data_IF_920116426888
#
_entry.id   IF_920116426888
#
_cell.length_a   1.000
_cell.length_b   1.000
_cell.length_c   1.000
_cell.angle_alpha   90.00
_cell.angle_beta   90.00
_cell.angle_gamma   90.00
#
_symmetry.space_group_name_H-M   'P 1'
#
loop_
_entity.id
_entity.type
_entity.pdbx_description
1 polymer ?
#
# COMPACT_ATOMS: atom_id res chain seq x y z
N UNK A 1 0.75 1.89 -20.24
CA UNK A 1 0.44 1.36 -18.54
C UNK A 1 -0.97 0.57 -18.63
N UNK A 2 -0.98 -0.69 -18.03
CA UNK A 2 -2.01 -1.51 -17.79
C UNK A 2 -3.00 -1.11 -17.02
N UNK A 3 -4.32 -0.47 -17.02
CA UNK A 3 -5.06 -0.32 -16.17
C UNK A 3 -5.71 -1.49 -14.86
N UNK A 4 -4.81 -1.31 -13.95
CA UNK A 4 -5.89 -2.20 -12.75
C UNK A 4 -5.98 -1.06 -11.55
N UNK A 5 -7.15 -2.26 -11.01
CA UNK A 5 -7.58 -1.24 -9.31
C UNK A 5 -6.87 -0.66 -8.73
N UNK A 6 -5.72 -1.57 -8.37
CA UNK A 6 -4.25 -0.28 -7.80
C UNK A 6 -3.90 0.59 -8.28
N UNK A 7 -3.74 0.76 -9.46
CA UNK A 7 -3.11 2.20 -10.47
C UNK A 7 -3.78 3.18 -10.67
N UNK A 8 -5.55 2.40 -11.28
CA UNK A 8 -6.52 3.43 -10.83
C UNK A 8 -7.19 4.14 -9.51
N UNK A 9 -6.62 3.58 -8.37
CA UNK A 9 -6.96 3.78 -6.94
C UNK A 9 -5.70 5.16 -7.06
N UNK A 10 -4.94 5.00 -7.57
CA UNK A 10 -4.00 6.13 -7.24
C UNK A 10 -4.29 7.38 -8.29
N UNK A 11 -4.93 7.15 -9.41
CA UNK A 11 -5.58 7.80 -10.57
C UNK A 11 -6.55 8.62 -9.85
N UNK A 12 -7.27 7.61 -9.35
CA UNK A 12 -8.88 8.45 -8.39
C UNK A 12 -8.02 9.45 -7.14
N UNK A 13 -7.06 9.11 -6.40
CA UNK A 13 -6.43 9.86 -5.52
C UNK A 13 -6.13 11.65 -6.45
N UNK A 14 -5.56 11.23 -7.07
CA UNK A 14 -5.09 12.25 -8.19
C UNK A 14 -6.29 13.50 -8.24
N UNK A 15 -7.44 12.87 -9.02
CA UNK A 15 -8.62 13.46 -9.47
C UNK A 15 -9.63 13.74 -8.55
N UNK A 16 -9.74 13.28 -7.14
CA UNK A 16 -11.16 13.66 -6.24
C UNK A 16 -10.26 13.27 -4.56
N UNK A 17 -10.29 14.58 -4.02
CA UNK A 17 -9.92 14.53 -2.68
C UNK A 17 -10.48 14.13 -1.77
N UNK A 18 -11.60 13.61 -1.54
CA UNK A 18 -12.18 12.54 -0.92
C UNK A 18 -12.40 11.18 -0.89
N UNK A 19 -11.34 10.99 -1.88
CA UNK A 19 -10.55 9.93 -2.23
C UNK A 19 -9.41 9.49 -1.38
N UNK A 20 -8.54 10.54 -0.74
CA UNK A 20 -7.36 10.70 -0.03
C UNK A 20 -7.37 10.73 1.18
N UNK A 21 -8.27 10.51 1.50
CA UNK A 21 -8.48 10.20 2.98
C UNK A 21 -8.62 8.65 3.14
N UNK A 22 -8.59 7.76 2.23
CA UNK A 22 -9.15 6.42 2.15
C UNK A 22 -7.71 5.81 1.62
N UNK A 23 -7.70 4.75 2.56
CA UNK A 23 -6.19 3.56 2.26
C UNK A 23 -6.87 2.93 0.91
N UNK A 24 -5.78 2.54 0.49
CA UNK A 24 -6.14 0.78 -0.92
C UNK A 24 -7.13 0.02 -0.24
N UNK A 25 -6.46 -0.34 1.13
CA UNK A 25 -7.23 -1.29 1.90
C UNK A 25 -9.17 -1.13 2.23
N UNK A 26 -9.39 0.11 2.44
CA UNK A 26 -10.83 1.15 3.06
C UNK A 26 -11.06 1.01 1.79
N UNK A 27 -10.84 1.43 0.15
CA UNK A 27 -11.26 2.19 -1.28
C UNK A 27 -12.53 1.33 -1.28
N UNK A 28 -13.07 0.13 -1.17
CA UNK A 28 -13.68 -0.18 -1.40
C UNK A 28 -15.45 0.27 -0.89
N UNK A 29 -14.76 0.46 0.38
CA UNK A 29 -16.05 0.96 1.31
C UNK A 29 -16.71 2.01 1.07
N UNK A 30 -16.16 3.18 0.42
CA UNK A 30 -16.93 4.41 -0.83
C UNK A 30 -16.74 3.91 -2.02
N UNK A 31 -15.76 3.43 -2.50
CA UNK A 31 -15.86 3.44 -3.89
C UNK A 31 -16.16 2.04 -4.71
N UNK A 32 -16.57 2.13 -5.82
CA UNK A 32 -17.13 0.77 -6.65
C UNK A 32 -16.37 0.67 -7.74
N UNK A 33 -15.80 -0.21 -8.09
CA UNK A 33 -15.05 -0.67 -9.19
C UNK A 33 -15.73 -0.93 -10.56
N UNK A 34 -16.01 -0.42 -11.56
CA UNK A 34 -16.71 -0.53 -12.92
C UNK A 34 -15.56 -1.15 -13.56
N UNK A 35 -16.16 -2.25 -13.84
CA UNK A 35 -14.62 -3.44 -14.85
C UNK A 35 -15.26 -3.24 -16.49
N UNK A 36 -16.20 -2.63 -16.60
CA UNK A 36 -16.73 -2.30 -18.05
C UNK A 36 -15.13 -0.55 -18.30
N UNK A 37 -15.29 0.03 -17.34
CA UNK A 37 -14.98 1.70 -17.53
C UNK A 37 -13.03 1.23 -17.22
N UNK A 38 -12.90 0.18 -16.53
CA UNK A 38 -11.80 0.13 -15.82
C UNK A 38 -11.04 1.11 -14.48
N UNK A 39 -12.24 1.66 -14.05
CA UNK A 39 -11.93 2.88 -13.00
C UNK A 39 -12.95 2.72 -11.98
N UNK A 40 -12.69 3.80 -11.01
CA UNK A 40 -13.29 3.76 -9.94
C UNK A 40 -14.76 4.97 -10.20
N UNK A 41 -15.45 4.57 -9.53
CA UNK A 41 -16.88 5.90 -8.99
C UNK A 41 -17.19 5.71 -7.66
N UNK A 42 -17.53 6.68 -7.05
CA UNK A 42 -18.08 7.16 -5.73
C UNK A 42 -19.39 6.13 -5.36
N UNK A 43 -19.62 5.23 -4.41
CA UNK A 43 -20.20 4.57 -3.84
C UNK A 43 -21.62 5.60 -3.57
N UNK A 44 -22.35 5.04 -4.38
CA UNK A 44 -24.13 5.62 -4.08
C UNK A 44 -24.84 4.95 -2.92
N UNK A 45 -24.64 3.08 -3.00
CA UNK A 45 -25.32 2.47 -2.13
C UNK A 45 -24.86 1.58 -1.43
N UNK A 46 -24.93 0.68 -0.40
CA UNK A 46 -24.25 -0.47 0.38
C UNK A 46 -23.01 -0.12 1.01
N UNK A 47 -22.53 -1.36 1.55
CA UNK A 47 -21.08 -1.33 2.29
C UNK A 47 -20.10 -2.65 1.41
N UNK A 48 -18.75 -2.06 2.14
CA UNK A 48 -18.03 -3.32 1.27
C UNK A 48 -17.04 -2.80 1.73
N UNK A 49 -16.28 -4.14 2.79
CA UNK A 49 -14.79 -3.99 3.35
C UNK A 49 -14.17 -4.51 2.30
N UNK A 50 -12.63 -3.59 1.94
CA UNK A 50 -11.68 -4.20 0.93
C UNK A 50 -10.91 -4.93 1.65
N UNK A 51 -10.57 -6.32 1.15
CA UNK A 51 -9.44 -7.05 1.34
C UNK A 51 -8.23 -7.20 1.13
N UNK A 52 -7.49 -6.97 1.55
CA UNK A 52 -5.81 -7.21 1.22
C UNK A 52 -5.41 -8.33 1.48
N UNK A 53 -5.42 -9.44 0.56
CA UNK A 53 -4.58 -11.05 0.67
C UNK A 53 -3.71 -11.04 1.88
N UNK A 54 -3.45 -11.42 2.54
CA UNK A 54 -2.42 -11.72 3.37
C UNK A 54 -1.14 -12.20 2.53
N UNK A 55 0.31 -11.14 2.89
CA UNK A 55 1.17 -11.85 2.77
C UNK A 55 1.92 -12.43 3.61
N UNK A 56 2.75 -13.52 3.39
CA UNK A 56 3.42 -13.81 4.28
C UNK A 56 4.55 -13.14 4.26
N UNK A 57 5.42 -12.82 5.75
CA UNK A 57 6.77 -12.46 5.93
C UNK A 57 7.94 -12.59 4.73
N UNK A 58 7.67 -13.84 4.60
CA UNK A 58 8.81 -14.34 3.59
C UNK A 58 8.23 -13.76 1.93
N UNK A 59 7.82 -13.19 1.77
CA UNK A 59 7.09 -12.89 0.87
C UNK A 59 7.93 -11.77 0.16
N UNK A 60 8.88 -11.15 1.24
CA UNK A 60 9.49 -9.34 1.26
C UNK A 60 8.97 -8.37 0.68
N UNK A 61 9.33 -7.55 -0.36
CA UNK A 61 8.86 -6.21 -0.75
C UNK A 61 7.07 -6.38 -0.64
N UNK A 62 6.72 -7.76 -1.12
CA UNK A 62 5.00 -8.06 -1.13
C UNK A 62 4.74 -7.63 -0.05
N UNK A 63 5.03 -8.41 1.25
CA UNK A 63 4.77 -8.04 2.15
C UNK A 63 4.30 -6.60 2.79
N UNK A 64 5.40 -6.00 2.71
CA UNK A 64 5.94 -4.75 3.25
C UNK A 64 4.92 -3.67 2.14
N UNK A 65 4.70 -3.76 1.22
CA UNK A 65 3.41 -3.33 0.38
C UNK A 65 2.19 -3.44 0.42
N UNK A 66 1.77 -4.20 1.27
CA UNK A 66 0.36 -4.79 1.46
C UNK A 66 0.59 -3.81 3.14
N UNK A 67 1.31 -4.30 3.74
CA UNK A 67 1.62 -3.32 5.26
C UNK A 67 1.21 -2.09 4.96
N UNK A 68 1.71 -1.05 3.76
CA UNK A 68 1.61 0.18 3.92
C UNK A 68 0.27 0.03 3.08
N UNK A 69 -0.43 -0.13 1.74
CA UNK A 69 -1.73 -0.26 1.21
C UNK A 69 -2.95 -0.54 2.88
N UNK A 70 -2.10 -0.75 3.67
CA UNK A 70 -3.14 -0.47 5.02
C UNK A 70 -3.43 0.73 5.55
N UNK A 71 -2.11 1.13 5.73
CA UNK A 71 -1.78 2.65 6.64
C UNK A 71 -1.83 3.71 5.65
N UNK A 72 -1.24 3.62 4.64
CA UNK A 72 -0.82 4.66 3.53
C UNK A 72 -2.25 5.42 2.89
N UNK A 73 -2.56 7.14 3.03
CA UNK A 73 -3.94 7.36 2.44
C UNK A 73 -3.34 7.67 1.28
N UNK A 74 -4.43 8.71 0.50
CA UNK A 74 -3.83 9.90 -0.88
C UNK A 74 -2.99 9.65 -1.63
N UNK A 75 -2.34 8.59 -1.47
CA UNK A 75 -1.25 8.13 -2.32
C UNK A 75 -1.29 8.25 -4.19
N UNK A 76 -0.59 8.89 -4.57
CA UNK A 76 -1.11 9.48 -6.11
C UNK A 76 -0.04 8.76 -7.61
N UNK A 77 1.31 8.21 -6.54
CA UNK A 77 2.20 7.21 -7.02
C UNK A 77 2.68 6.53 -6.42
N UNK A 78 3.92 5.41 -6.77
CA UNK A 78 4.43 4.46 -6.08
C UNK A 78 5.30 5.16 -5.21
N UNK A 79 6.12 6.27 -5.54
CA UNK A 79 6.78 6.94 -4.99
C UNK A 79 5.95 7.35 -3.51
N UNK A 80 4.78 7.79 -3.54
CA UNK A 80 4.31 8.65 -2.30
C UNK A 80 3.62 7.37 -1.42
N UNK A 81 3.74 6.19 -2.00
CA UNK A 81 3.24 4.57 -0.87
C UNK A 81 4.93 4.73 0.07
N UNK A 82 6.06 4.80 -1.02
CA UNK A 82 6.57 4.79 -0.16
C UNK A 82 7.33 6.34 0.68
N UNK A 83 6.98 6.98 0.99
CA UNK A 83 6.99 8.34 1.82
C UNK A 83 6.53 8.05 2.66
N UNK A 84 7.36 8.15 3.66
CA UNK A 84 7.39 8.26 5.26
C UNK A 84 7.90 9.57 6.04
N UNK A 85 7.18 10.14 6.81
CA UNK A 85 7.67 11.83 6.84
C UNK A 85 8.09 12.94 5.59
N UNK A 86 7.56 12.66 4.91
CA UNK A 86 7.91 13.26 3.88
C UNK A 86 9.16 13.17 3.03
N UNK A 87 10.35 11.84 3.57
CA UNK A 87 11.12 11.48 2.62
C UNK A 87 10.71 9.91 1.93
N UNK A 88 11.01 10.16 0.63
CA UNK A 88 10.82 8.87 -0.58
C UNK A 88 11.90 8.02 0.01
N UNK A 89 11.56 6.88 0.29
CA UNK A 89 12.51 5.59 0.96
C UNK A 89 12.80 4.88 -0.70
N UNK A 90 14.22 4.23 -1.09
CA UNK A 90 13.78 3.43 -1.93
C UNK A 90 13.64 2.00 -2.31
N UNK A 91 12.61 1.41 -0.96
CA UNK A 91 11.99 0.17 -0.70
C UNK A 91 11.10 0.17 -0.32
N UNK A 92 10.06 -0.47 -0.04
CA UNK A 92 8.84 -1.46 1.02
C UNK A 92 9.21 -1.18 2.41
N UNK A 93 10.19 -1.91 2.03
CA UNK A 93 11.03 -2.46 3.45
C UNK A 93 11.29 -1.01 4.41
N UNK A 94 12.23 0.05 3.81
CA UNK A 94 12.54 0.91 4.07
C UNK A 94 11.57 1.67 4.85
N UNK A 95 10.35 2.16 3.86
CA UNK A 95 9.56 3.11 4.66
C UNK A 95 8.80 2.04 5.70
N UNK A 96 8.36 0.91 5.91
CA UNK A 96 7.86 0.25 6.67
C UNK A 96 8.80 0.40 8.59
N UNK A 97 9.86 0.81 8.02
CA UNK A 97 11.31 0.80 9.26
C UNK A 97 10.82 2.36 9.34
N UNK A 98 11.09 3.03 8.38
CA UNK A 98 10.70 4.70 9.00
C UNK A 98 9.45 5.10 9.49
N UNK A 99 8.27 4.29 9.25
CA UNK A 99 6.92 4.40 9.96
C UNK A 99 7.08 3.87 11.30
N UNK A 100 8.10 2.83 11.70
CA UNK A 100 8.00 2.08 12.86
C UNK A 100 7.36 0.92 12.53
N UNK A 101 6.71 0.40 11.98
CA UNK A 101 6.19 -1.27 11.59
C UNK A 101 6.79 -1.74 11.72
N UNK A 102 7.87 -1.92 11.54
CA UNK A 102 8.84 -3.04 12.08
C UNK A 102 9.55 -2.36 13.37
N UNK A 103 10.09 -3.38 14.04
CA UNK A 103 10.98 -3.25 15.15
C UNK A 103 12.65 -3.67 14.81
N UNK A 104 13.49 -3.00 15.05
CA UNK A 104 14.92 -2.38 14.40
C UNK A 104 15.14 -3.60 13.97
N UNK A 105 15.19 -4.38 12.56
CA UNK A 105 15.69 -5.73 12.62
C UNK A 105 16.90 -5.98 12.54
N UNK A 106 18.40 -5.19 13.14
CA UNK A 106 19.32 -5.02 13.60
C UNK A 106 19.60 -6.40 14.29
N UNK A 107 19.00 -6.95 14.74
CA UNK A 107 19.22 -8.37 15.17
C UNK A 107 19.38 -9.68 14.15
N UNK A 108 18.08 -9.44 13.06
CA UNK A 108 17.88 -10.68 12.44
C UNK A 108 19.33 -10.67 11.42
N UNK A 109 19.72 -9.71 11.12
CA UNK A 109 20.73 -10.01 9.91
C UNK A 109 21.92 -10.58 10.54
N UNK A 110 22.57 -10.58 11.66
CA UNK A 110 23.95 -11.09 12.35
C UNK A 110 23.49 -12.80 12.08
N UNK A 111 22.54 -13.37 12.69
CA UNK A 111 22.35 -14.94 12.64
C UNK A 111 22.62 -15.44 11.25
N UNK A 112 22.41 -14.73 9.66
CA UNK A 112 22.83 -15.41 8.68
C UNK A 112 24.26 -15.42 8.05
N UNK A 113 25.06 -14.79 8.72
CA UNK A 113 26.45 -14.47 8.25
C UNK A 113 27.03 -15.19 9.10
N UNK A 114 26.90 -15.86 10.59
CA UNK A 114 27.77 -16.61 11.29
C UNK A 114 27.15 -18.22 10.90
N UNK A 115 26.31 -18.26 9.77
CA UNK A 115 26.14 -20.11 9.31
C UNK A 115 27.23 -20.38 7.93
N UNK A 116 27.98 -19.39 7.92
CA UNK A 116 29.25 -19.90 6.76
C UNK A 116 30.47 -19.66 7.15
N UNK A 117 30.72 -19.44 8.28
CA UNK A 117 32.20 -20.50 8.81
C UNK A 117 32.39 -21.69 9.64
#
# INVERSE_FOLDING_TARGET
MKKTKFTEWMEANKNYEEARELTYADFPTKWVWIAKDKGWKKRQKGYAIGRIYYAHPASGERYYLRMLLNTVKGCKSYADIRTADGVVHPTFKSACQALGFLDDDNEWIKCINEAAN
#
